data_IF_666334504450
#
_entry.id   IF_666334504450
#
_cell.length_a   1.000
_cell.length_b   1.000
_cell.length_c   1.000
_cell.angle_alpha   90.00
_cell.angle_beta   90.00
_cell.angle_gamma   90.00
#
_symmetry.space_group_name_H-M   'P 1'
#
loop_
_entity.id
_entity.type
_entity.pdbx_description
1 polymer ?
#
# COMPACT_ATOMS: atom_id res chain seq x y z
N UNK A 1 29.67 47.00 23.33
CA UNK A 1 31.14 46.58 24.19
C UNK A 1 31.66 45.36 24.02
N UNK A 2 32.49 45.65 22.58
CA UNK A 2 34.04 45.10 22.52
C UNK A 2 34.12 43.47 21.70
N UNK A 3 34.62 43.74 21.08
CA UNK A 3 35.55 43.60 20.36
C UNK A 3 36.36 42.13 19.78
N UNK A 4 36.38 42.47 18.24
CA UNK A 4 37.07 41.62 17.34
C UNK A 4 38.89 42.18 17.90
N UNK A 5 39.72 41.58 17.24
CA UNK A 5 40.28 41.16 15.83
C UNK A 5 40.36 39.93 16.09
N UNK A 6 41.01 39.12 14.81
CA UNK A 6 41.92 39.43 13.46
C UNK A 6 43.32 38.73 14.08
N UNK A 7 43.86 37.84 12.69
CA UNK A 7 45.02 38.22 12.33
C UNK A 7 45.74 36.97 11.45
N UNK A 8 45.43 36.79 10.39
CA UNK A 8 46.50 36.50 9.69
C UNK A 8 47.83 37.23 9.77
N UNK A 9 49.11 36.84 9.48
CA UNK A 9 49.90 36.88 7.69
C UNK A 9 50.63 36.19 7.55
N UNK A 10 50.97 35.97 6.41
CA UNK A 10 52.47 36.03 5.57
C UNK A 10 53.17 34.76 5.87
N UNK A 11 53.32 34.59 4.00
CA UNK A 11 54.49 35.01 3.38
C UNK A 11 56.33 34.82 3.43
N UNK A 12 57.05 34.17 3.24
CA UNK A 12 57.96 34.53 2.27
C UNK A 12 58.39 33.05 1.10
N UNK A 13 58.82 32.80 0.39
CA UNK A 13 60.17 33.57 -0.62
C UNK A 13 61.16 33.04 -0.12
N UNK A 14 62.22 32.59 -0.93
CA UNK A 14 63.43 32.63 -1.23
C UNK A 14 63.65 31.51 -2.31
N UNK A 15 63.69 30.97 -3.31
CA UNK A 15 64.80 31.90 -4.72
C UNK A 15 66.58 31.40 -4.48
N UNK A 16 66.84 31.16 -5.99
CA UNK A 16 68.13 30.81 -6.28
C UNK A 16 68.82 29.28 -5.90
N UNK A 17 69.63 28.79 -6.87
CA UNK A 17 69.98 29.36 -8.05
C UNK A 17 71.06 28.67 -8.36
N UNK A 18 70.90 28.30 -10.43
CA UNK A 18 71.86 27.67 -11.45
C UNK A 18 72.87 26.53 -11.40
N UNK A 19 72.83 26.08 -11.84
CA UNK A 19 74.12 25.14 -12.58
C UNK A 19 73.59 24.48 -13.89
N UNK A 20 74.52 25.15 -14.42
CA UNK A 20 74.55 25.16 -16.01
C UNK A 20 75.74 23.50 -16.49
N UNK A 21 75.53 22.39 -17.16
CA UNK A 21 76.60 21.95 -18.17
C UNK A 21 77.27 21.02 -17.33
N UNK A 22 77.54 20.14 -18.60
CA UNK A 22 77.06 20.06 -20.13
C UNK A 22 77.07 18.26 -20.52
N UNK A 23 76.46 18.03 -22.09
CA UNK A 23 76.63 16.88 -22.38
C UNK A 23 78.06 16.05 -22.71
N UNK A 24 77.56 14.82 -22.27
CA UNK A 24 78.65 13.65 -23.20
C UNK A 24 77.42 12.45 -23.66
N UNK A 25 77.67 12.06 -25.42
CA UNK A 25 77.18 11.13 -25.57
C UNK A 25 77.53 9.85 -24.90
N UNK A 26 76.92 9.10 -25.32
CA UNK A 26 76.96 7.70 -24.85
C UNK A 26 75.79 6.90 -25.18
N UNK A 27 75.60 6.73 -27.01
CA UNK A 27 75.09 6.06 -26.97
C UNK A 27 74.80 4.07 -26.68
N UNK A 28 73.71 3.89 -26.47
CA UNK A 28 74.04 2.37 -25.90
C UNK A 28 72.55 1.52 -26.38
N UNK A 29 72.74 1.20 -27.05
CA UNK A 29 71.66 0.17 -28.06
C UNK A 29 71.46 -0.52 -26.98
N UNK A 30 70.20 -0.65 -25.67
CA UNK A 30 69.46 -1.15 -25.51
C UNK A 30 68.41 -2.01 -26.27
N UNK A 31 69.02 -3.37 -27.12
CA UNK A 31 67.90 -4.23 -27.42
C UNK A 31 66.96 -4.72 -26.71
N UNK A 32 66.18 -3.85 -26.92
CA UNK A 32 64.43 -4.05 -25.76
C UNK A 32 64.04 -5.91 -26.78
N UNK A 33 64.89 -7.06 -26.05
CA UNK A 33 64.39 -7.84 -26.23
C UNK A 33 62.63 -8.46 -26.13
N UNK A 34 61.94 -8.68 -27.04
CA UNK A 34 60.35 -8.84 -27.13
C UNK A 34 60.30 -10.19 -25.85
N UNK A 35 60.18 -9.75 -25.23
CA UNK A 35 59.57 -11.33 -24.60
C UNK A 35 58.13 -11.52 -25.17
N UNK A 36 58.22 -12.19 -25.87
CA UNK A 36 56.77 -13.08 -26.20
C UNK A 36 55.64 -13.79 -24.98
N UNK A 37 54.61 -12.88 -24.66
CA UNK A 37 54.02 -13.96 -23.36
C UNK A 37 53.66 -14.82 -23.51
N UNK A 38 53.65 -15.75 -22.58
CA UNK A 38 53.69 -16.86 -22.71
C UNK A 38 52.25 -17.28 -22.81
N UNK A 39 52.23 -18.42 -24.17
CA UNK A 39 50.72 -18.90 -24.38
C UNK A 39 50.69 -19.45 -22.88
N UNK A 40 49.10 -19.03 -22.41
CA UNK A 40 48.23 -19.21 -21.59
C UNK A 40 47.81 -20.38 -22.16
N UNK A 41 48.17 -21.73 -22.44
CA UNK A 41 47.12 -22.81 -22.96
C UNK A 41 46.47 -23.63 -21.76
N UNK A 42 46.71 -23.03 -20.42
CA UNK A 42 46.57 -23.69 -19.62
C UNK A 42 44.80 -23.13 -18.72
N UNK A 43 44.74 -21.78 -19.40
CA UNK A 43 43.51 -21.16 -18.77
C UNK A 43 42.29 -21.35 -19.69
N UNK A 44 42.41 -22.17 -20.77
CA UNK A 44 41.22 -22.43 -21.61
C UNK A 44 40.22 -23.36 -21.37
N UNK A 45 41.01 -24.26 -20.53
CA UNK A 45 40.04 -26.18 -20.78
C UNK A 45 39.37 -25.43 -19.32
N UNK A 46 39.06 -24.54 -18.48
CA UNK A 46 37.78 -24.65 -17.73
C UNK A 46 36.84 -23.76 -18.10
N UNK A 47 37.36 -22.66 -19.37
CA UNK A 47 36.16 -21.51 -20.24
C UNK A 47 35.48 -23.23 -21.07
N UNK A 48 36.20 -23.75 -21.33
CA UNK A 48 35.18 -24.89 -21.87
C UNK A 48 34.03 -26.18 -20.71
N UNK A 49 34.82 -26.09 -19.72
CA UNK A 49 34.11 -27.21 -19.05
C UNK A 49 33.04 -26.21 -18.61
N UNK A 50 32.84 -24.78 -18.31
CA UNK A 50 31.87 -23.68 -17.59
C UNK A 50 30.75 -23.17 -19.24
N UNK A 51 31.66 -23.56 -19.94
CA UNK A 51 30.78 -23.43 -21.23
C UNK A 51 29.54 -24.67 -21.40
N UNK A 52 30.51 -26.16 -21.02
CA UNK A 52 29.31 -27.20 -21.46
C UNK A 52 28.65 -27.44 -20.09
N UNK A 53 29.21 -26.81 -18.92
CA UNK A 53 28.01 -26.83 -17.81
C UNK A 53 26.71 -25.61 -17.86
N UNK A 54 27.34 -24.10 -18.53
CA UNK A 54 26.24 -23.70 -19.26
C UNK A 54 25.62 -23.81 -19.95
N UNK A 55 25.31 -24.92 -21.11
CA UNK A 55 24.99 -25.33 -22.46
C UNK A 55 23.85 -26.24 -21.49
N UNK A 56 24.51 -27.53 -20.41
CA UNK A 56 23.52 -28.23 -20.01
C UNK A 56 22.14 -27.58 -19.28
N UNK A 57 22.81 -26.48 -18.83
CA UNK A 57 22.12 -25.76 -17.25
C UNK A 57 20.59 -25.06 -18.56
N UNK A 58 21.13 -24.42 -19.39
CA UNK A 58 20.35 -23.90 -20.64
C UNK A 58 19.46 -24.98 -21.56
N UNK A 59 19.85 -26.17 -21.63
CA UNK A 59 19.22 -27.66 -22.48
C UNK A 59 18.46 -27.75 -20.99
N UNK A 60 18.48 -28.08 -19.90
CA UNK A 60 17.70 -28.29 -18.29
C UNK A 60 16.83 -27.46 -18.23
N UNK A 61 17.04 -25.74 -18.60
CA UNK A 61 15.63 -24.82 -18.09
C UNK A 61 15.17 -24.46 -19.50
N UNK A 62 15.05 -24.80 -20.70
CA UNK A 62 14.44 -25.31 -21.83
C UNK A 62 13.59 -26.29 -21.69
N UNK A 63 13.93 -27.46 -20.75
CA UNK A 63 13.29 -28.70 -21.35
C UNK A 63 12.00 -28.50 -20.04
N UNK A 64 12.80 -27.79 -18.98
CA UNK A 64 11.62 -27.66 -17.97
C UNK A 64 10.97 -26.31 -18.15
N UNK A 65 11.28 -25.67 -18.83
CA UNK A 65 10.37 -24.32 -19.33
C UNK A 65 9.21 -24.83 -20.17
N UNK A 66 9.59 -26.06 -21.75
CA UNK A 66 9.16 -26.24 -22.90
C UNK A 66 7.84 -27.82 -21.55
N UNK A 67 8.15 -28.42 -20.23
CA UNK A 67 7.07 -28.58 -19.55
C UNK A 67 6.21 -28.42 -19.04
N UNK A 68 6.68 -26.53 -18.25
CA UNK A 68 5.96 -26.13 -17.93
C UNK A 68 5.09 -25.43 -18.67
N UNK A 69 5.43 -25.32 -20.17
CA UNK A 69 4.13 -25.01 -20.80
C UNK A 69 3.44 -25.67 -21.47
N UNK A 70 3.46 -27.18 -21.08
CA UNK A 70 2.94 -28.39 -21.49
C UNK A 70 2.25 -28.65 -20.48
N UNK A 71 2.60 -28.31 -18.92
CA UNK A 71 1.52 -28.24 -18.24
C UNK A 71 0.43 -27.76 -18.10
N UNK A 72 0.79 -26.31 -18.68
CA UNK A 72 -0.38 -25.21 -19.07
C UNK A 72 -0.86 -25.43 -19.87
N UNK A 73 -1.15 -26.05 -21.18
CA UNK A 73 -1.77 -26.88 -21.99
C UNK A 73 -2.89 -27.59 -21.55
N UNK A 74 -2.30 -29.09 -21.18
CA UNK A 74 -2.97 -30.08 -20.38
C UNK A 74 -3.81 -29.35 -19.33
N UNK A 75 -3.64 -28.60 -18.67
CA UNK A 75 -5.03 -27.82 -17.90
C UNK A 75 -5.92 -27.28 -18.80
N UNK A 76 -5.98 -26.97 -19.83
CA UNK A 76 -6.46 -26.08 -20.53
C UNK A 76 -7.21 -27.43 -21.98
N UNK A 77 -7.12 -27.82 -21.87
CA UNK A 77 -7.11 -29.40 -22.53
C UNK A 77 -9.26 -30.10 -22.04
N UNK A 78 -9.48 -29.61 -20.89
CA UNK A 78 -11.06 -29.77 -20.58
C UNK A 78 -11.72 -28.67 -20.62
N UNK A 79 -12.72 -28.56 -21.75
CA UNK A 79 -13.32 -27.57 -21.79
C UNK A 79 -13.99 -27.24 -20.39
N UNK A 80 -13.58 -26.09 -19.45
CA UNK A 80 -14.28 -25.23 -18.61
C UNK A 80 -15.62 -25.21 -19.43
N UNK A 81 -17.05 -25.64 -18.74
CA UNK A 81 -18.02 -24.41 -18.50
C UNK A 81 -17.60 -23.35 -17.94
N UNK A 82 -17.98 -22.01 -18.52
CA UNK A 82 -17.24 -20.84 -18.97
C UNK A 82 -17.26 -20.16 -17.61
N UNK A 83 -16.32 -21.00 -16.88
CA UNK A 83 -15.61 -19.90 -15.48
C UNK A 83 -15.29 -18.67 -15.90
N UNK A 84 -15.92 -17.79 -16.11
CA UNK A 84 -15.06 -16.20 -16.37
C UNK A 84 -14.11 -16.40 -15.24
N UNK A 85 -13.06 -15.17 -15.88
CA UNK A 85 -12.04 -15.18 -15.37
C UNK A 85 -11.86 -14.24 -14.14
N UNK A 86 -10.94 -14.28 -13.51
CA UNK A 86 -11.12 -14.22 -12.21
C UNK A 86 -10.97 -12.58 -11.80
N UNK A 87 -10.75 -11.71 -13.29
CA UNK A 87 -10.94 -10.39 -13.60
C UNK A 87 -12.37 -9.83 -14.22
N UNK A 88 -13.17 -11.13 -14.78
CA UNK A 88 -14.52 -11.02 -14.65
C UNK A 88 -15.39 -11.14 -13.88
N UNK A 89 -14.98 -11.88 -12.83
CA UNK A 89 -15.99 -12.37 -11.61
C UNK A 89 -16.02 -10.93 -10.76
N UNK A 90 -14.96 -10.18 -10.67
CA UNK A 90 -14.72 -9.21 -9.46
C UNK A 90 -15.22 -7.95 -9.71
N UNK A 91 -15.93 -7.62 -11.07
CA UNK A 91 -16.81 -6.67 -11.32
C UNK A 91 -18.54 -7.51 -11.41
N UNK A 92 -18.83 -8.09 -11.34
CA UNK A 92 -20.12 -9.00 -10.95
C UNK A 92 -20.20 -9.25 -9.39
N UNK A 93 -19.59 -9.20 -8.86
CA UNK A 93 -19.48 -9.81 -7.55
C UNK A 93 -19.97 -8.18 -6.63
N UNK A 94 -19.43 -7.09 -7.25
CA UNK A 94 -19.21 -5.95 -6.51
C UNK A 94 -20.80 -5.73 -6.74
N UNK A 95 -21.63 -6.14 -8.22
CA UNK A 95 -22.24 -5.28 -8.26
C UNK A 95 -23.81 -5.90 -7.90
N UNK A 96 -23.53 -7.19 -7.26
CA UNK A 96 -24.46 -8.25 -6.79
C UNK A 96 -24.16 -7.59 -5.08
N UNK A 97 -23.16 -7.38 -4.34
CA UNK A 97 -23.20 -6.98 -3.28
C UNK A 97 -23.44 -5.40 -2.91
N UNK A 98 -23.31 -4.60 -4.01
CA UNK A 98 -23.62 -3.46 -3.99
C UNK A 98 -25.58 -3.37 -4.14
N UNK A 99 -26.17 -4.03 -4.77
CA UNK A 99 -27.67 -4.22 -4.64
C UNK A 99 -28.22 -5.34 -2.91
N UNK A 100 -27.42 -6.06 -2.80
CA UNK A 100 -27.47 -6.64 -1.31
C UNK A 100 -27.35 -5.35 -0.28
N UNK A 101 -26.41 -4.71 -0.08
CA UNK A 101 -26.30 -3.30 0.87
C UNK A 101 -27.41 -2.18 0.31
N UNK A 102 -27.59 -2.50 -0.54
CA UNK A 102 -28.79 -1.06 -1.17
C UNK A 102 -29.75 -1.90 -0.33
N UNK A 103 -30.42 -2.69 -0.55
CA UNK A 103 -32.02 -3.82 -0.22
C UNK A 103 -31.47 -3.57 1.47
N UNK A 104 -30.14 -3.88 1.98
CA UNK A 104 -30.23 -3.31 3.83
C UNK A 104 -29.99 -2.41 4.08
N UNK A 105 -29.43 -1.43 3.80
CA UNK A 105 -29.87 0.03 3.32
C UNK A 105 -30.42 0.95 4.78
N UNK A 106 -32.17 0.08 4.27
CA UNK A 106 -33.08 1.77 4.19
C UNK A 106 -33.03 3.11 3.33
N UNK A 107 -33.57 3.99 3.47
CA UNK A 107 -34.43 5.02 3.11
C UNK A 107 -33.29 6.01 3.78
N UNK A 108 -32.01 5.80 4.94
CA UNK A 108 -31.65 7.13 5.11
C UNK A 108 -30.26 6.77 5.34
N UNK A 109 -29.37 5.82 4.82
CA UNK A 109 -28.41 5.31 4.32
C UNK A 109 -28.23 4.98 2.85
N UNK A 110 -27.07 6.00 2.66
CA UNK A 110 -26.08 6.11 1.39
C UNK A 110 -25.25 5.01 0.88
N UNK A 111 -25.47 4.21 0.08
CA UNK A 111 -24.85 3.43 -0.92
C UNK A 111 -24.08 3.99 -2.31
N UNK A 112 -22.92 4.03 -2.32
CA UNK A 112 -21.90 3.96 -3.17
C UNK A 112 -21.25 3.29 -3.52
N UNK A 113 -20.64 3.14 -5.12
CA UNK A 113 -19.68 2.46 -5.43
C UNK A 113 -18.71 3.06 -5.79
N UNK A 114 -17.35 2.77 -5.36
CA UNK A 114 -16.36 3.39 -5.52
C UNK A 114 -14.62 2.75 -5.64
N UNK A 115 -14.81 2.68 -7.05
CA UNK A 115 -13.75 1.46 -7.72
C UNK A 115 -14.01 0.28 -7.49
N UNK A 116 -13.22 -0.10 -6.55
CA UNK A 116 -13.33 -1.70 -5.52
C UNK A 116 -13.91 -1.93 -4.86
N UNK A 117 -14.70 -0.82 -3.99
CA UNK A 117 -14.75 -0.37 -2.71
C UNK A 117 -16.60 -0.34 -3.12
N UNK A 118 -17.38 -0.33 -1.83
CA UNK A 118 -18.58 0.01 -1.65
C UNK A 118 -18.20 0.70 -0.24
N UNK A 119 -19.10 1.66 0.03
CA UNK A 119 -19.52 2.49 0.73
C UNK A 119 -20.64 2.48 1.38
N UNK A 120 -20.99 2.32 2.96
CA UNK A 120 -22.20 2.90 2.87
C UNK A 120 -22.49 3.74 4.33
N UNK A 121 -22.29 4.96 3.97
CA UNK A 121 -22.57 6.15 4.77
C UNK A 121 -24.15 6.17 5.48
N UNK A 122 -23.69 6.30 7.00
CA UNK A 122 -24.78 6.30 8.20
C UNK A 122 -24.61 7.79 8.69
N UNK A 123 -25.48 8.63 8.54
CA UNK A 123 -25.83 9.55 9.23
C UNK A 123 -25.52 9.97 10.38
N UNK A 124 -24.61 10.44 11.58
CA UNK A 124 -25.03 10.01 12.93
C UNK A 124 -26.10 10.18 13.67
N UNK A 125 -27.12 10.87 13.20
CA UNK A 125 -28.19 10.83 13.90
C UNK A 125 -29.40 9.67 14.01
N UNK A 126 -28.96 8.73 12.52
CA UNK A 126 -29.38 7.29 12.81
C UNK A 126 -28.18 6.18 14.18
N UNK A 127 -27.13 6.56 13.59
CA UNK A 127 -26.27 6.08 14.86
C UNK A 127 -26.67 6.01 16.18
N UNK A 128 -26.39 7.47 16.77
CA UNK A 128 -26.13 8.00 17.81
C UNK A 128 -27.01 9.23 18.42
N UNK A 129 -27.17 9.50 19.52
CA UNK A 129 -27.52 10.61 20.11
C UNK A 129 -26.63 11.30 20.11
N UNK A 130 -26.57 12.59 20.05
CA UNK A 130 -25.90 13.69 19.79
C UNK A 130 -24.92 14.03 20.63
N UNK A 131 -23.41 14.02 20.24
CA UNK A 131 -22.28 14.26 21.54
C UNK A 131 -22.18 12.88 21.78
N UNK A 132 -22.55 11.40 21.76
CA UNK A 132 -23.13 10.19 21.92
C UNK A 132 -22.21 9.51 21.20
N UNK A 133 -21.65 8.48 21.95
CA UNK A 133 -21.32 7.10 20.90
C UNK A 133 -21.50 6.03 20.86
N UNK A 134 -22.39 5.98 22.07
CA UNK A 134 -23.38 4.73 22.06
C UNK A 134 -24.85 4.55 20.97
N UNK A 135 -23.91 3.28 20.24
CA UNK A 135 -25.24 2.80 19.18
C UNK A 135 -26.87 3.15 19.71
N UNK A 136 -27.69 3.39 19.05
CA UNK A 136 -28.76 3.67 19.55
C UNK A 136 -29.69 2.12 18.66
N UNK A 137 -30.45 1.85 20.26
CA UNK A 137 -30.97 0.32 20.12
C UNK A 137 -31.87 0.05 19.58
N UNK A 138 -32.80 1.32 18.54
CA UNK A 138 -33.52 0.82 17.29
C UNK A 138 -33.07 0.85 15.85
N UNK A 139 -31.54 1.12 15.91
CA UNK A 139 -30.49 0.59 14.49
C UNK A 139 -30.07 -0.64 14.28
N UNK A 140 -30.51 -1.64 15.54
CA UNK A 140 -29.96 -3.04 16.00
C UNK A 140 -30.64 -3.98 14.59
N UNK A 141 -31.93 -3.38 14.30
CA UNK A 141 -32.55 -4.18 12.80
C UNK A 141 -31.41 -4.23 11.58
N UNK A 142 -31.09 -2.68 11.66
CA UNK A 142 -30.32 -2.37 10.22
C UNK A 142 -28.91 -2.79 10.04
N UNK A 143 -28.06 -2.76 11.12
CA UNK A 143 -26.89 -3.38 11.32
C UNK A 143 -26.91 -4.65 11.67
N UNK A 144 -27.79 -5.73 11.86
CA UNK A 144 -28.14 -6.86 11.73
C UNK A 144 -28.12 -7.34 10.15
N UNK A 145 -28.85 -6.59 9.30
CA UNK A 145 -29.01 -6.97 7.85
C UNK A 145 -27.93 -6.45 7.10
N UNK A 146 -27.15 -5.73 7.87
CA UNK A 146 -25.50 -5.73 7.02
C UNK A 146 -24.75 -6.90 7.25
N UNK A 147 -24.93 -7.00 8.77
CA UNK A 147 -24.05 -8.38 9.40
C UNK A 147 -24.39 -9.67 8.67
N UNK A 148 -25.65 -9.69 7.90
CA UNK A 148 -26.04 -10.99 7.32
C UNK A 148 -25.18 -10.96 6.12
N UNK A 149 -25.41 -9.86 4.88
CA UNK A 149 -24.67 -9.52 4.35
C UNK A 149 -22.99 -9.74 4.37
N UNK A 150 -22.41 -9.19 5.55
CA UNK A 150 -20.80 -9.89 5.67
C UNK A 150 -20.58 -10.53 5.99
N UNK A 151 -21.64 -11.69 6.81
CA UNK A 151 -21.83 -12.76 7.44
C UNK A 151 -21.51 -14.08 5.92
N UNK A 152 -22.55 -13.37 4.75
CA UNK A 152 -22.54 -14.46 3.96
C UNK A 152 -21.50 -14.45 2.55
N UNK A 153 -20.17 -13.46 2.60
CA UNK A 153 -18.99 -13.38 2.04
C UNK A 153 -17.80 -13.59 3.19
N UNK A 154 -17.21 -14.74 3.19
CA UNK A 154 -16.18 -14.57 4.12
C UNK A 154 -14.87 -13.90 4.03
N UNK A 155 -14.95 -13.63 2.49
CA UNK A 155 -13.96 -13.00 1.69
C UNK A 155 -13.62 -11.43 2.13
N UNK A 156 -14.84 -10.68 2.34
CA UNK A 156 -15.28 -8.96 2.76
C UNK A 156 -14.42 -8.57 3.89
N UNK A 157 -13.22 -7.86 3.46
CA UNK A 157 -12.77 -6.96 4.74
C UNK A 157 -13.66 -5.95 5.31
N UNK A 158 -13.71 -5.46 6.27
CA UNK A 158 -14.78 -4.16 6.54
C UNK A 158 -14.01 -3.35 7.25
N UNK A 159 -14.09 -1.97 6.62
CA UNK A 159 -13.35 -0.58 7.71
C UNK A 159 -14.59 0.19 7.85
N UNK A 160 -14.46 0.20 9.42
CA UNK A 160 -15.21 1.37 9.68
C UNK A 160 -14.55 2.46 10.40
N UNK A 161 -15.03 3.89 9.43
CA UNK A 161 -14.13 5.34 9.74
C UNK A 161 -15.52 6.15 10.40
N UNK A 162 -15.39 6.81 11.24
CA UNK A 162 -15.65 7.84 11.89
C UNK A 162 -14.88 8.95 12.01
N UNK A 163 -16.11 10.09 11.52
CA UNK A 163 -16.27 11.15 10.74
C UNK A 163 -16.75 12.42 12.17
N UNK A 164 -17.07 13.76 12.24
CA UNK A 164 -16.98 14.77 12.74
C UNK A 164 -17.22 15.85 11.78
N UNK A 165 -18.13 16.99 12.11
CA UNK A 165 -17.91 18.23 11.62
C UNK A 165 -16.48 18.90 12.64
N UNK A 166 -16.59 20.03 12.00
CA UNK A 166 -15.16 21.47 12.65
C UNK A 166 -15.58 21.77 13.92
N UNK A 167 -17.11 21.60 15.07
CA UNK A 167 -17.50 21.94 16.17
C UNK A 167 -16.84 21.07 17.32
N UNK A 168 -15.86 22.09 17.93
CA UNK A 168 -14.57 21.58 19.10
C UNK A 168 -15.93 20.71 19.79
N UNK A 169 -15.52 19.31 20.35
CA UNK A 169 -16.09 18.67 21.55
C UNK A 169 -15.54 19.29 22.66
N UNK A 170 -16.11 19.48 23.61
CA UNK A 170 -15.86 19.35 25.07
C UNK A 170 -16.43 18.84 25.95
N UNK A 171 -15.98 17.46 26.05
CA UNK A 171 -17.18 16.92 26.93
C UNK A 171 -15.61 16.32 28.52
N UNK A 172 -16.36 15.88 29.08
CA UNK A 172 -15.45 14.55 29.97
C UNK A 172 -14.87 13.26 29.83
N UNK A 173 -15.79 12.89 28.67
CA UNK A 173 -15.84 11.57 28.06
C UNK A 173 -14.86 11.87 26.83
N UNK A 174 -14.47 13.18 25.92
CA UNK A 174 -13.78 13.15 24.88
C UNK A 174 -12.82 14.32 24.42
N UNK A 175 -11.69 14.09 24.58
CA UNK A 175 -10.81 15.27 24.64
C UNK A 175 -10.83 15.82 23.11
N UNK A 176 -11.03 14.95 22.46
CA UNK A 176 -11.07 15.91 20.77
C UNK A 176 -12.48 15.07 19.68
N UNK A 177 -12.80 16.05 18.52
CA UNK A 177 -13.32 15.13 17.49
C UNK A 177 -12.85 13.74 17.03
N UNK A 178 -11.16 13.78 16.93
CA UNK A 178 -10.71 12.99 16.70
C UNK A 178 -11.07 11.80 17.71
N UNK A 179 -10.80 11.38 18.95
CA UNK A 179 -11.43 10.48 19.78
C UNK A 179 -13.01 9.83 19.87
N UNK A 180 -13.86 10.77 19.88
CA UNK A 180 -15.22 11.02 19.49
C UNK A 180 -15.22 10.01 18.36
N UNK A 181 -14.74 10.27 17.14
CA UNK A 181 -14.65 9.66 15.98
C UNK A 181 -14.59 8.11 16.14
N UNK A 182 -13.31 7.68 17.03
CA UNK A 182 -12.50 6.53 16.92
C UNK A 182 -13.81 5.89 17.85
N UNK A 183 -13.84 6.68 19.03
CA UNK A 183 -14.85 5.85 19.85
C UNK A 183 -16.23 5.41 18.47
N UNK A 184 -17.08 6.16 18.09
CA UNK A 184 -18.38 6.22 17.17
C UNK A 184 -17.99 4.84 16.33
N UNK A 185 -16.59 4.36 15.73
CA UNK A 185 -16.33 3.88 14.85
C UNK A 185 -16.34 2.57 15.80
N UNK A 186 -15.62 2.23 16.58
CA UNK A 186 -15.42 1.29 17.51
C UNK A 186 -16.81 0.53 18.16
N UNK A 187 -17.51 1.62 18.29
CA UNK A 187 -18.75 1.00 18.67
C UNK A 187 -19.43 0.20 17.86
N UNK A 188 -19.74 1.08 16.73
CA UNK A 188 -20.37 0.20 15.25
C UNK A 188 -19.67 -1.22 15.21
N UNK A 189 -18.25 -0.93 15.15
CA UNK A 189 -17.40 -2.69 14.79
C UNK A 189 -18.02 -3.62 16.24
N UNK A 190 -17.98 -2.84 17.78
CA UNK A 190 -18.68 -4.25 18.23
C UNK A 190 -19.70 -4.37 18.18
N UNK A 191 -20.46 -3.57 17.71
CA UNK A 191 -22.18 -4.42 17.30
C UNK A 191 -22.02 -5.40 16.10
N UNK A 192 -21.06 -4.85 15.45
CA UNK A 192 -20.91 -6.38 14.09
C UNK A 192 -20.45 -7.33 14.96
N UNK A 193 -19.15 -6.85 15.88
CA UNK A 193 -18.93 -8.00 16.56
C UNK A 193 -19.89 -9.43 17.11
N UNK A 194 -20.64 -8.46 18.22
CA UNK A 194 -21.93 -9.13 18.69
C UNK A 194 -22.99 -9.80 17.71
N UNK A 195 -23.12 -9.60 16.26
CA UNK A 195 -23.36 -9.87 15.55
C UNK A 195 -23.26 -11.05 15.00
N UNK A 196 -21.72 -11.42 15.15
CA UNK A 196 -21.12 -12.55 15.12
C UNK A 196 -19.84 -12.03 13.49
N UNK A 197 -19.70 -10.84 13.76
CA UNK A 197 -18.25 -10.87 12.72
C UNK A 197 -17.52 -11.33 13.17
N UNK A 198 -16.12 -11.53 12.43
CA UNK A 198 -14.89 -11.69 13.15
C UNK A 198 -13.95 -10.66 13.20
N UNK A 199 -13.20 -10.23 13.96
CA UNK A 199 -12.67 -9.09 14.05
C UNK A 199 -11.87 -9.32 13.47
N UNK A 200 -11.14 -10.14 13.12
CA UNK A 200 -9.80 -10.21 12.12
C UNK A 200 -10.01 -9.48 10.90
N UNK A 201 -11.74 -9.03 10.51
CA UNK A 201 -12.18 -8.73 9.47
C UNK A 201 -12.83 -7.36 9.28
N UNK A 202 -12.02 -6.45 10.71
CA UNK A 202 -13.24 -5.20 10.92
C UNK A 202 -11.90 -4.66 10.90
N UNK A 203 -11.62 -3.38 10.41
CA UNK A 203 -10.49 -1.91 10.78
C UNK A 203 -11.43 -1.05 11.01
N UNK A 204 -10.85 -0.36 11.66
CA UNK A 204 -11.23 0.67 12.81
C UNK A 204 -10.51 1.92 12.53
N UNK A 205 -11.10 3.74 11.85
CA UNK A 205 -10.26 5.02 11.74
C UNK A 205 -11.08 5.45 12.02
N UNK A 206 -10.93 6.88 13.18
CA UNK A 206 -11.16 7.78 13.10
C UNK A 206 -10.57 9.11 12.80
N UNK A 207 -11.49 9.76 12.27
CA UNK A 207 -10.91 11.29 11.46
C UNK A 207 -11.11 12.26 12.14
N UNK A 208 -12.29 12.03 12.73
CA UNK A 208 -12.36 13.57 13.68
C UNK A 208 -12.45 14.44 12.20
N UNK A 209 -12.63 16.02 11.74
CA UNK A 209 -13.23 17.00 10.93
C UNK A 209 -12.51 16.98 10.00
N UNK A 210 -11.19 16.21 9.97
CA UNK A 210 -9.81 15.88 8.90
C UNK A 210 -10.36 15.91 7.23
N UNK A 211 -11.66 15.12 7.16
CA UNK A 211 -11.99 14.42 6.04
C UNK A 211 -13.70 15.18 5.38
N UNK A 212 -13.94 15.94 5.59
CA UNK A 212 -15.55 16.63 5.34
C UNK A 212 -15.70 16.10 3.93
N UNK A 213 -17.17 15.83 4.06
CA UNK A 213 -17.88 15.90 2.89
C UNK A 213 -18.17 17.12 2.08
N UNK A 214 -18.25 18.01 2.61
CA UNK A 214 -18.82 19.30 2.39
C UNK A 214 -18.25 20.58 3.61
N UNK A 215 -17.71 21.51 2.50
CA UNK A 215 -17.72 22.86 3.77
C UNK A 215 -18.30 22.75 4.61
N UNK A 216 -17.61 22.75 6.13
CA UNK A 216 -18.15 23.07 7.31
C UNK A 216 -19.00 24.21 7.17
N UNK A 217 -18.99 25.10 6.10
CA UNK A 217 -20.13 26.29 6.15
C UNK A 217 -21.73 26.85 7.14
N UNK A 218 -22.46 25.37 6.90
CA UNK A 218 -23.77 25.92 7.34
C UNK A 218 -23.99 24.52 8.04
N UNK A 219 -24.86 24.28 8.95
CA UNK A 219 -25.68 23.72 9.59
C UNK A 219 -25.99 21.93 8.94
N UNK A 220 -26.30 22.26 7.75
CA UNK A 220 -26.25 20.77 6.70
C UNK A 220 -25.34 20.30 6.15
N UNK A 221 -24.36 21.43 5.83
CA UNK A 221 -22.92 20.54 5.36
C UNK A 221 -22.43 19.91 6.97
N UNK A 222 -22.48 20.37 8.19
CA UNK A 222 -21.89 19.92 9.29
C UNK A 222 -22.91 18.34 9.58
N UNK A 223 -24.00 18.18 9.18
CA UNK A 223 -24.11 17.23 9.54
C UNK A 223 -24.46 16.45 8.81
N UNK A 224 -24.29 16.41 7.19
CA UNK A 224 -23.46 15.76 6.68
C UNK A 224 -21.69 14.97 6.41
N UNK A 225 -21.27 15.99 7.32
CA UNK A 225 -20.00 15.42 7.86
C UNK A 225 -20.18 14.38 8.74
N UNK A 226 -20.83 14.93 9.95
CA UNK A 226 -21.35 13.79 10.71
C UNK A 226 -21.78 12.78 10.35
N UNK A 227 -20.90 11.58 10.31
CA UNK A 227 -21.35 10.10 9.96
C UNK A 227 -20.44 9.03 10.30
N UNK A 228 -20.30 8.08 9.84
CA UNK A 228 -19.93 6.63 9.90
C UNK A 228 -20.04 5.82 8.56
N UNK A 229 -18.93 5.96 8.13
CA UNK A 229 -18.91 4.72 6.88
C UNK A 229 -18.55 3.55 6.91
N UNK A 230 -19.18 2.70 6.32
CA UNK A 230 -18.67 1.02 6.14
C UNK A 230 -18.35 0.92 5.05
N UNK A 231 -16.62 0.54 4.85
CA UNK A 231 -16.55 0.19 3.46
C UNK A 231 -16.14 -1.53 3.19
N UNK A 232 -16.56 -1.80 2.09
CA UNK A 232 -16.72 -2.56 2.12
C UNK A 232 -15.49 -3.34 0.78
N UNK A 233 -14.62 -4.03 1.08
CA UNK A 233 -13.76 -4.26 -0.07
C UNK A 233 -13.76 -6.13 -0.31
N UNK A 234 -13.77 -6.60 -1.61
CA UNK A 234 -13.28 -8.23 -1.95
C UNK A 234 -11.58 -8.21 -1.20
N UNK A 235 -11.31 -8.57 -0.08
CA UNK A 235 -9.84 -9.25 0.18
C UNK A 235 -9.13 -9.66 -1.35
N UNK A 236 -8.58 -8.86 -1.77
CA UNK A 236 -7.56 -9.74 -2.56
C UNK A 236 -6.85 -11.13 -2.13
N UNK A 237 -6.37 -11.90 -2.60
CA UNK A 237 -5.82 -13.29 -2.14
C UNK A 237 -4.39 -12.94 -2.42
N UNK A 238 -3.53 -12.42 -1.23
CA UNK A 238 -2.45 -12.28 -1.18
C UNK A 238 -1.25 -13.50 -1.59
#
# INVERSE_FOLDING_TARGET
>A
MRVMPDAAPTRTAGDETIGRLPLKKAAATLRFRKKSPPSDSGNEIWLLTLTDVFMLLMVCFVLLFGLSLQKQKETAAAPPAPVASPAERAPQDTDILEKELLAAAGRDVTVEKRAMQIVMTFPERILFDSGQAEVRGDVGSLLERVAAVIRSRPALAVAIHGHTDDRPIRSRRYASNWELSVERATQVARALVGMGIEPARLSIRGFGEERPLAANDSDESRTRNRRVEIQFSLAQPG
#
